data_IF_628615091945
#
_entry.id   IF_628615091945
#
_cell.length_a   1.000
_cell.length_b   1.000
_cell.length_c   1.000
_cell.angle_alpha   90.00
_cell.angle_beta   90.00
_cell.angle_gamma   90.00
#
_symmetry.space_group_name_H-M   'P 1'
#
loop_
_entity.id
_entity.type
_entity.pdbx_description
1 polymer ?
#
# COMPACT_ATOMS: atom_id res chain seq x y z
N UNK A 1 20.37 -5.03 0.16
CA UNK A 1 19.06 -5.21 0.74
C UNK A 1 18.32 -4.60 1.84
N UNK A 2 17.16 -4.51 1.61
CA UNK A 2 16.41 -3.05 2.40
C UNK A 2 15.41 -4.10 3.53
N UNK A 3 15.62 -3.77 4.59
CA UNK A 3 14.77 -4.63 5.69
C UNK A 3 13.55 -4.05 5.24
N UNK A 4 12.37 -4.60 5.01
CA UNK A 4 10.91 -3.75 5.26
C UNK A 4 10.41 -4.00 6.01
N UNK A 5 10.17 -3.00 7.01
CA UNK A 5 9.69 -2.87 8.48
C UNK A 5 7.93 -3.26 8.34
N UNK A 6 7.53 -2.22 7.31
CA UNK A 6 6.03 -2.30 6.88
C UNK A 6 5.38 -3.45 6.53
N UNK A 7 5.73 -4.50 6.18
CA UNK A 7 5.43 -5.81 5.53
C UNK A 7 4.85 -6.74 7.60
N UNK A 8 5.69 -6.26 8.52
CA UNK A 8 5.22 -6.82 9.27
C UNK A 8 4.27 -5.96 10.39
N UNK A 9 4.80 -4.72 10.52
CA UNK A 9 3.86 -3.67 10.98
C UNK A 9 3.64 -2.39 10.43
N UNK A 10 2.52 -1.85 9.63
CA UNK A 10 2.06 -1.07 9.29
C UNK A 10 2.09 0.18 9.99
N UNK A 11 1.68 -0.34 11.02
CA UNK A 11 1.67 1.15 12.09
C UNK A 11 2.86 1.88 12.73
N UNK A 12 4.21 0.84 12.77
CA UNK A 12 5.31 1.57 12.62
C UNK A 12 5.64 2.80 11.90
N UNK A 13 5.44 3.87 12.63
CA UNK A 13 5.91 5.25 11.88
C UNK A 13 6.76 6.08 11.87
N UNK A 14 7.84 5.40 12.66
CA UNK A 14 9.48 5.37 12.54
C UNK A 14 10.16 4.37 12.76
N UNK A 15 11.32 4.55 11.93
CA UNK A 15 12.48 3.51 12.44
C UNK A 15 14.18 4.31 12.51
N UNK A 16 14.92 3.80 12.98
CA UNK A 16 16.41 4.27 12.90
C UNK A 16 16.98 3.28 11.71
N UNK A 17 17.60 4.00 10.96
CA UNK A 17 18.31 2.99 9.87
C UNK A 17 19.76 3.80 9.30
N UNK A 18 20.23 3.59 8.38
CA UNK A 18 21.55 3.88 8.06
C UNK A 18 21.52 3.87 6.67
N UNK A 19 22.03 5.02 6.27
CA UNK A 19 22.16 5.09 4.94
C UNK A 19 22.86 4.17 3.80
N UNK A 20 22.39 3.88 3.04
CA UNK A 20 23.16 2.83 2.15
C UNK A 20 23.94 3.11 0.98
N UNK A 21 22.89 4.28 0.27
CA UNK A 21 23.48 4.82 -0.83
C UNK A 21 22.40 6.06 -0.89
N UNK A 22 23.31 7.08 -1.62
CA UNK A 22 22.88 8.53 -2.48
C UNK A 22 22.84 8.45 -3.76
N UNK A 23 21.87 9.12 -4.58
CA UNK A 23 22.26 8.94 -5.92
C UNK A 23 20.85 9.64 -6.53
N UNK A 24 21.27 10.39 -8.18
CA UNK A 24 20.13 10.73 -8.36
C UNK A 24 18.68 10.27 -8.44
N UNK A 25 18.74 9.27 -8.26
CA UNK A 25 17.48 8.62 -7.67
C UNK A 25 16.91 8.61 -6.57
N UNK A 26 17.79 9.28 -5.35
CA UNK A 26 17.19 9.09 -3.59
C UNK A 26 18.04 8.63 -3.00
N UNK A 27 17.68 8.02 -1.48
CA UNK A 27 18.02 7.43 -0.69
C UNK A 27 17.80 6.61 -0.28
N UNK A 28 18.61 5.27 -0.30
CA UNK A 28 18.72 4.05 0.08
C UNK A 28 19.00 3.81 1.41
N UNK A 29 17.97 3.07 2.22
CA UNK A 29 18.49 2.81 3.63
C UNK A 29 18.36 1.26 4.16
N UNK A 30 18.98 1.13 4.86
CA UNK A 30 19.55 -0.38 5.50
C UNK A 30 18.44 -1.18 5.66
N UNK A 31 17.36 -0.22 6.33
CA UNK A 31 15.83 -0.86 6.52
C UNK A 31 14.74 0.41 6.86
N UNK A 32 13.55 0.03 6.25
CA UNK A 32 12.27 1.54 6.26
C UNK A 32 11.31 0.88 6.67
N UNK A 33 10.52 1.76 7.21
CA UNK A 33 9.14 1.97 7.62
C UNK A 33 8.47 2.37 6.59
N UNK A 34 8.89 2.82 5.19
CA UNK A 34 8.20 3.58 4.35
C UNK A 34 8.07 2.65 2.95
N UNK A 35 6.20 2.63 2.92
CA UNK A 35 6.20 2.01 1.74
C UNK A 35 6.13 2.45 0.56
N UNK A 36 7.25 2.08 -0.67
CA UNK A 36 7.34 2.11 -1.68
C UNK A 36 6.05 1.83 -2.91
N UNK A 37 5.17 2.92 -3.52
CA UNK A 37 4.62 2.87 -4.46
C UNK A 37 4.32 1.62 -5.02
N UNK A 38 3.30 0.48 -5.17
CA UNK A 38 2.96 -0.75 -5.76
C UNK A 38 1.87 -1.24 -5.61
N UNK A 39 1.15 -2.23 -5.51
CA UNK A 39 0.13 -2.87 -6.51
C UNK A 39 -1.63 -1.48 -5.93
N UNK A 40 -1.39 -0.96 -6.80
CA UNK A 40 -2.34 0.38 -6.71
C UNK A 40 -2.22 1.64 -5.73
N UNK A 41 -1.40 1.13 -4.40
CA UNK A 41 -0.93 1.82 -3.44
C UNK A 41 0.13 3.07 -3.79
N UNK A 42 -0.11 4.57 -3.24
CA UNK A 42 1.03 4.95 -3.51
C UNK A 42 1.72 5.16 -2.90
N UNK A 43 2.72 5.09 -2.57
CA UNK A 43 4.33 5.00 -1.64
C UNK A 43 4.11 6.52 -0.56
N UNK A 44 4.71 6.36 0.16
CA UNK A 44 4.75 7.39 1.41
C UNK A 44 5.52 8.19 1.25
N UNK A 45 5.06 9.45 2.62
CA UNK A 45 6.05 10.36 2.09
C UNK A 45 6.37 10.45 3.95
N UNK A 46 7.31 11.85 4.12
CA UNK A 46 7.48 11.91 5.29
C UNK A 46 9.59 12.47 5.35
N UNK A 47 9.60 12.21 6.22
CA UNK A 47 11.41 12.92 6.33
C UNK A 47 11.95 12.01 7.16
N UNK A 48 13.53 12.26 6.75
CA UNK A 48 14.50 11.60 7.40
C UNK A 48 15.11 12.58 8.04
N UNK A 49 15.35 12.65 9.59
CA UNK A 49 16.12 13.65 10.47
C UNK A 49 17.50 13.02 10.68
N UNK A 50 18.32 13.69 10.58
CA UNK A 50 19.91 13.11 10.14
C UNK A 50 20.09 13.46 11.78
N UNK A 51 21.30 12.71 12.54
CA UNK A 51 21.88 13.06 13.44
C UNK A 51 22.56 14.38 13.95
N UNK A 52 23.01 15.54 12.88
CA UNK A 52 23.45 16.87 13.00
C UNK A 52 22.47 17.69 13.12
N UNK A 53 20.70 17.06 13.05
CA UNK A 53 19.70 17.91 13.53
C UNK A 53 18.92 18.77 12.11
N UNK A 54 19.62 18.39 11.40
CA UNK A 54 18.99 18.63 9.61
C UNK A 54 18.10 17.84 9.55
N UNK A 55 17.18 18.03 8.59
CA UNK A 55 15.72 17.16 8.24
C UNK A 55 15.50 16.65 6.43
N UNK A 56 15.66 16.05 5.89
CA UNK A 56 15.18 15.66 4.42
C UNK A 56 14.08 15.02 4.07
N UNK A 57 13.09 16.23 3.65
CA UNK A 57 11.68 15.60 3.12
C UNK A 57 11.63 15.02 2.07
N UNK A 58 10.66 13.63 1.88
CA UNK A 58 10.45 12.63 1.14
C UNK A 58 9.47 12.76 0.42
N UNK A 59 9.71 13.22 -0.55
CA UNK A 59 8.40 13.47 -1.50
C UNK A 59 7.37 12.09 -2.01
N UNK A 60 8.47 11.09 -2.39
CA UNK A 60 7.94 9.76 -2.75
C UNK A 60 8.74 8.95 -2.05
N UNK A 61 8.12 7.80 -2.27
CA UNK A 61 8.92 6.37 -2.16
C UNK A 61 8.30 5.15 -3.16
N UNK A 62 9.68 4.84 -4.19
CA UNK A 62 9.60 3.83 -5.02
C UNK A 62 10.17 2.30 -4.98
N UNK A 63 9.83 1.74 -5.59
CA UNK A 63 11.03 0.66 -5.59
C UNK A 63 11.72 0.71 -6.44
N UNK A 64 13.30 0.25 -6.17
CA UNK A 64 14.00 -0.14 -7.49
C UNK A 64 13.92 -1.24 -8.25
N UNK A 65 15.45 -1.37 -8.13
CA UNK A 65 15.12 -2.90 -9.15
C UNK A 65 15.65 -3.65 -8.85
N UNK A 66 15.96 -4.46 -7.28
CA UNK A 66 16.10 -5.26 -6.50
C UNK A 66 14.69 -5.34 -6.05
N UNK A 67 13.98 -6.71 -5.80
CA UNK A 67 12.63 -7.12 -4.93
C UNK A 67 12.83 -6.08 -3.65
N UNK A 68 13.51 -6.44 -2.76
CA UNK A 68 13.54 -5.58 -1.07
C UNK A 68 14.00 -4.42 -1.71
N UNK A 69 14.39 -3.51 -2.56
CA UNK A 69 15.52 -2.23 -2.72
C UNK A 69 13.64 -1.02 -2.67
N UNK A 70 14.29 -0.09 -1.78
CA UNK A 70 13.06 1.01 -2.01
C UNK A 70 14.40 2.28 -1.85
N UNK A 71 13.53 3.17 -2.38
CA UNK A 71 14.16 4.91 -2.95
C UNK A 71 13.61 5.29 -2.27
N UNK A 72 13.92 6.40 -1.49
CA UNK A 72 13.36 7.75 -0.65
C UNK A 72 13.39 8.61 -1.70
N UNK A 73 12.52 9.30 -2.45
CA UNK A 73 12.92 10.19 -2.89
C UNK A 73 12.71 11.64 -2.32
N UNK A 74 13.77 12.83 -2.15
CA UNK A 74 13.49 13.71 -1.90
C UNK A 74 12.78 14.67 -2.40
N UNK A 75 12.38 15.52 -1.63
CA UNK A 75 11.10 16.78 -2.15
C UNK A 75 12.36 17.70 -3.05
N UNK A 76 11.62 18.67 -3.96
CA UNK A 76 12.45 19.18 -4.38
C UNK A 76 12.91 20.43 -3.47
N UNK A 77 14.13 20.79 -3.46
CA UNK A 77 14.91 21.93 -2.47
C UNK A 77 15.21 21.59 -0.93
N UNK A 78 14.51 20.51 -0.95
CA UNK A 78 14.83 19.65 0.71
C UNK A 78 16.25 19.25 0.78
N UNK A 79 16.87 19.95 1.88
CA UNK A 79 18.24 19.78 1.82
C UNK A 79 19.28 19.76 0.44
N UNK A 80 19.06 20.63 -0.14
CA UNK A 80 20.45 20.75 -0.67
C UNK A 80 21.38 20.21 -1.63
N UNK A 81 20.35 18.92 -2.28
CA UNK A 81 20.76 17.92 -3.37
C UNK A 81 21.32 19.36 -4.41
N UNK A 82 22.37 19.19 -4.34
CA UNK A 82 23.81 20.27 -5.95
C UNK A 82 23.35 19.25 -6.44
N UNK A 83 22.79 19.66 -7.79
CA UNK A 83 23.04 19.32 -9.18
C UNK A 83 24.51 18.03 -9.47
N UNK A 84 24.19 17.23 -9.84
CA UNK A 84 25.35 16.35 -9.49
C UNK A 84 25.84 15.59 -8.41
N UNK A 85 25.16 14.68 -7.54
CA UNK A 85 25.26 13.65 -7.10
C UNK A 85 25.89 14.20 -5.91
N UNK A 86 26.04 15.46 -5.09
CA UNK A 86 26.91 15.67 -3.89
C UNK A 86 25.62 15.35 -2.85
N UNK A 87 25.83 14.57 -1.89
CA UNK A 87 25.17 14.16 -0.79
C UNK A 87 24.66 15.57 -0.15
N UNK A 88 23.94 15.39 0.68
CA UNK A 88 23.59 17.08 1.67
C UNK A 88 24.20 16.13 2.73
N UNK A 89 25.47 17.58 3.47
CA UNK A 89 26.11 17.39 4.18
C UNK A 89 24.98 16.66 5.40
N UNK A 90 25.98 14.81 5.87
CA UNK A 90 24.83 14.12 6.61
C UNK A 90 24.26 13.08 6.33
N UNK A 91 24.39 13.14 4.51
CA UNK A 91 23.71 11.82 4.44
C UNK A 91 24.74 10.56 3.50
N UNK A 92 25.83 11.03 4.17
CA UNK A 92 26.85 9.89 3.36
C UNK A 92 26.52 7.98 3.89
N UNK A 93 26.94 7.60 2.51
CA UNK A 93 26.79 6.09 2.94
C UNK A 93 27.69 5.68 4.59
N UNK A 94 26.83 4.83 5.68
CA UNK A 94 26.50 4.94 7.06
C UNK A 94 26.04 5.73 7.71
N UNK A 95 25.62 6.87 7.20
CA UNK A 95 25.19 7.77 8.23
C UNK A 95 23.79 7.43 8.83
N UNK A 96 23.45 7.29 10.33
CA UNK A 96 22.49 7.22 10.71
C UNK A 96 21.66 8.29 10.68
N UNK A 97 20.21 7.62 10.35
CA UNK A 97 18.80 8.58 9.98
C UNK A 97 17.77 8.19 11.25
N UNK A 98 16.70 9.29 11.17
CA UNK A 98 15.48 8.75 11.68
C UNK A 98 14.67 8.45 10.41
N UNK A 99 14.26 7.42 9.83
CA UNK A 99 13.11 7.59 9.18
C UNK A 99 11.56 7.78 9.28
N UNK A 100 11.19 8.57 9.42
CA UNK A 100 9.51 8.82 9.86
C UNK A 100 8.67 9.15 8.99
N UNK A 101 7.60 8.76 8.37
CA UNK A 101 6.36 8.82 7.75
C UNK A 101 5.51 9.83 8.02
N UNK A 102 5.01 10.23 6.83
CA UNK A 102 3.45 10.90 7.05
C UNK A 102 1.83 9.90 7.66
N UNK A 103 2.11 9.71 8.87
CA UNK A 103 1.31 8.94 9.52
C UNK A 103 -0.25 9.37 8.95
N UNK A 104 -0.65 10.51 9.22
CA UNK A 104 -2.30 10.47 8.63
C UNK A 104 -2.10 10.28 7.68
N UNK A 105 -1.35 10.72 6.33
CA UNK A 105 -1.67 10.01 5.04
C UNK A 105 -1.53 8.41 4.99
N UNK A 106 -0.41 8.02 5.86
CA UNK A 106 -0.25 6.78 5.22
C UNK A 106 -1.66 5.79 6.05
N UNK A 107 -2.31 6.58 7.35
CA UNK A 107 -3.44 5.47 7.78
C UNK A 107 -4.69 6.17 7.20
N UNK A 108 -4.85 7.11 6.36
CA UNK A 108 -5.84 7.34 5.38
C UNK A 108 -5.42 6.26 4.54
N UNK A 109 -4.40 6.16 3.56
CA UNK A 109 -4.55 4.78 2.46
C UNK A 109 -4.85 3.64 3.26
N UNK A 110 -4.24 3.09 4.01
CA UNK A 110 -4.49 1.65 4.88
C UNK A 110 -6.10 1.61 4.78
N UNK A 111 -6.67 2.71 5.13
CA UNK A 111 -8.29 2.33 5.88
C UNK A 111 -8.68 2.38 4.14
N UNK A 112 -8.38 3.38 3.23
CA UNK A 112 -9.14 3.13 1.75
C UNK A 112 -8.50 1.49 1.43
N UNK A 113 -7.11 1.10 1.75
CA UNK A 113 -6.71 -0.17 0.87
C UNK A 113 -7.74 -1.43 1.74
N UNK A 114 -7.97 -1.31 2.90
CA UNK A 114 -8.27 -2.15 3.46
C UNK A 114 -10.33 -1.98 3.15
N UNK A 115 -10.52 -0.88 2.64
CA UNK A 115 -11.47 -0.69 2.09
C UNK A 115 -11.79 -1.54 1.01
N UNK A 116 -11.11 -1.49 -0.25
CA UNK A 116 -11.04 -2.19 -1.43
C UNK A 116 -10.53 -4.01 -1.29
N UNK A 117 -10.58 -4.83 -0.27
CA UNK A 117 -10.88 -5.25 0.51
C UNK A 117 -11.70 -6.24 0.58
N UNK A 118 -12.91 -5.24 1.39
CA UNK A 118 -14.48 -5.40 1.56
C UNK A 118 -14.71 -4.60 0.24
N UNK A 119 -14.32 -4.40 -0.71
CA UNK A 119 -15.24 -4.20 -1.74
C UNK A 119 -15.24 -5.95 -2.31
N UNK A 120 -14.40 -6.18 -2.78
CA UNK A 120 -13.68 -7.72 -3.73
C UNK A 120 -14.71 -9.05 -2.50
N UNK A 121 -15.05 -8.67 -1.53
CA UNK A 121 -15.87 -9.44 -0.60
C UNK A 121 -17.16 -9.45 -1.22
N UNK A 122 -17.71 -7.94 -1.41
CA UNK A 122 -19.26 -7.19 -1.36
C UNK A 122 -19.64 -8.13 -2.82
N UNK A 123 -18.28 -7.60 -4.20
CA UNK A 123 -18.86 -7.66 -5.60
C UNK A 123 -18.27 -8.86 -6.15
N UNK A 124 -19.54 -9.79 -6.56
CA UNK A 124 -18.20 -11.46 -7.17
C UNK A 124 -17.99 -10.97 -8.74
N UNK A 125 -16.80 -11.21 -8.58
CA UNK A 125 -15.56 -10.88 -9.75
C UNK A 125 -14.41 -10.86 -9.40
N UNK A 126 -13.38 -11.70 -10.90
CA UNK A 126 -11.81 -10.96 -10.86
C UNK A 126 -11.80 -9.74 -10.73
N UNK A 127 -10.78 -9.40 -10.17
CA UNK A 127 -10.16 -7.96 -10.21
C UNK A 127 -8.99 -7.79 -11.47
N UNK A 128 -9.65 -6.75 -12.12
CA UNK A 128 -8.48 -6.47 -12.85
C UNK A 128 -7.61 -5.37 -13.12
N UNK A 129 -7.79 -4.48 -12.31
CA UNK A 129 -7.23 -3.42 -12.14
C UNK A 129 -8.09 -2.64 -11.03
N UNK A 130 -6.86 -1.54 -9.79
CA UNK A 130 -6.98 -0.98 -8.68
C UNK A 130 -6.02 -0.33 -8.47
N UNK A 131 -6.78 0.78 -7.84
CA UNK A 131 -6.00 2.25 -7.63
C UNK A 131 -6.65 2.85 -5.75
N UNK A 132 -5.67 3.07 -4.92
CA UNK A 132 -5.85 3.54 -3.95
C UNK A 132 -5.37 4.72 -4.05
N UNK A 133 -6.28 6.60 -3.46
CA UNK A 133 -5.56 7.50 -3.23
C UNK A 133 -6.19 7.57 -1.74
N UNK A 134 -5.86 9.47 -1.59
CA UNK A 134 -6.18 9.94 -0.31
C UNK A 134 -7.19 9.92 -0.08
N UNK A 135 -8.44 9.52 0.53
CA UNK A 135 -10.15 9.54 1.24
C UNK A 135 -10.52 8.58 -0.11
N UNK A 136 -10.16 7.95 -1.52
CA UNK A 136 -10.82 7.41 -2.32
C UNK A 136 -10.12 6.27 -2.85
N UNK A 137 -11.05 5.30 -3.91
CA UNK A 137 -9.76 4.00 -3.68
C UNK A 137 -11.01 3.85 -5.80
N UNK A 138 -10.57 2.91 -6.25
CA UNK A 138 -11.15 2.08 -7.52
C UNK A 138 -10.99 0.53 -7.53
N UNK A 139 -12.05 0.28 -7.91
CA UNK A 139 -11.43 -1.31 -8.66
C UNK A 139 -11.93 -1.37 -9.73
N UNK A 140 -11.52 -2.31 -10.69
CA UNK A 140 -12.06 -2.58 -12.01
C UNK A 140 -12.02 -4.20 -12.12
N UNK A 141 -13.94 -4.79 -11.92
CA UNK A 141 -14.41 -6.06 -11.95
C UNK A 141 -14.49 -6.52 -13.23
N UNK A 142 -13.94 -7.79 -13.51
CA UNK A 142 -14.85 -8.40 -14.92
C UNK A 142 -16.13 -9.32 -14.41
N UNK A 143 -17.02 -8.93 -14.27
CA UNK A 143 -18.38 -8.83 -14.38
C UNK A 143 -19.64 -9.07 -15.59
N UNK A 144 -19.01 -9.67 -16.60
CA UNK A 144 -20.15 -9.57 -18.15
C UNK A 144 -21.68 -9.87 -17.61
N UNK A 145 -22.02 -8.52 -17.91
CA UNK A 145 -23.55 -8.68 -18.10
C UNK A 145 -24.49 -8.29 -16.82
N UNK A 146 -23.23 -8.06 -15.36
CA UNK A 146 -24.00 -8.15 -14.53
C UNK A 146 -24.27 -6.65 -14.13
N UNK A 147 -25.66 -6.37 -13.70
CA UNK A 147 -26.39 -4.78 -12.92
C UNK A 147 -25.95 -4.86 -11.73
N UNK A 148 -24.98 -4.02 -11.54
CA UNK A 148 -24.13 -3.54 -10.09
C UNK A 148 -25.52 -2.41 -9.29
N UNK A 149 -25.60 -2.83 -8.15
CA UNK A 149 -26.51 -2.06 -7.21
C UNK A 149 -26.21 -1.11 -6.40
N UNK A 150 -25.65 -0.34 -6.71
CA UNK A 150 -24.97 0.95 -5.94
C UNK A 150 -25.15 1.19 -4.51
N UNK A 151 -26.53 0.89 -4.13
CA UNK A 151 -26.71 1.48 -2.71
C UNK A 151 -26.77 0.10 -2.17
N UNK A 152 -26.78 -1.32 -2.24
CA UNK A 152 -26.51 -2.37 -2.04
C UNK A 152 -25.26 -2.90 -1.79
N UNK A 153 -24.59 -2.43 -3.16
CA UNK A 153 -22.87 -2.50 -2.22
C UNK A 153 -22.29 -1.65 -1.35
N UNK A 154 -22.97 -0.19 -1.28
CA UNK A 154 -22.55 0.72 -0.11
C UNK A 154 -22.78 0.09 1.07
N UNK A 155 -24.31 -0.71 1.47
CA UNK A 155 -24.76 -1.14 2.39
C UNK A 155 -23.85 -2.06 3.07
N UNK A 156 -23.28 -3.45 1.93
CA UNK A 156 -22.75 -4.67 2.20
C UNK A 156 -21.55 -4.05 2.65
N UNK A 157 -20.25 -3.37 2.24
CA UNK A 157 -19.50 -2.67 2.75
C UNK A 157 -19.18 -2.05 3.96
N UNK A 158 -20.67 -1.16 4.64
CA UNK A 158 -20.59 -0.26 5.60
C UNK A 158 -21.36 -1.47 7.06
N UNK A 159 -21.68 -2.31 6.14
CA UNK A 159 -22.20 -3.48 7.38
C UNK A 159 -21.03 -4.42 7.77
N UNK A 160 -19.91 -4.51 6.90
CA UNK A 160 -18.32 -5.24 7.72
C UNK A 160 -18.20 -4.23 8.20
N UNK A 161 -17.46 -2.84 7.72
CA UNK A 161 -16.80 -2.06 8.35
C UNK A 161 -17.60 -2.23 9.89
N UNK A 162 -19.21 -1.97 9.84
CA UNK A 162 -19.77 -1.96 11.47
C UNK A 162 -19.53 -3.12 12.07
N UNK A 163 -19.31 -4.39 11.86
CA UNK A 163 -19.15 -5.54 12.69
C UNK A 163 -17.43 -6.17 13.24
N UNK A 164 -16.72 -5.07 12.45
CA UNK A 164 -15.72 -4.62 12.68
C UNK A 164 -14.40 -6.08 13.28
N UNK A 165 -14.62 -6.34 12.14
CA UNK A 165 -13.70 -7.29 11.99
C UNK A 165 -12.26 -6.97 12.15
N UNK A 166 -11.27 -8.03 12.56
CA UNK A 166 -9.97 -8.32 12.47
C UNK A 166 -8.94 -8.29 11.09
N UNK A 167 -8.01 -7.51 11.09
CA UNK A 167 -6.62 -7.78 10.27
C UNK A 167 -6.19 -7.69 10.38
N UNK A 168 -5.21 -8.68 9.76
CA UNK A 168 -3.62 -9.18 10.04
C UNK A 168 -3.26 -9.63 8.88
N UNK A 169 -1.65 -9.34 8.61
CA UNK A 169 -1.12 -10.18 7.68
C UNK A 169 -0.56 -11.62 8.30
N UNK A 170 -1.01 -12.30 6.81
CA UNK A 170 -0.37 -13.86 7.39
C UNK A 170 0.65 -14.27 6.05
N UNK A 171 1.43 -15.19 6.39
CA UNK A 171 2.44 -15.50 5.47
C UNK A 171 1.90 -17.12 5.26
N UNK A 172 2.29 -17.59 3.97
CA UNK A 172 2.17 -18.75 3.49
C UNK A 172 3.52 -19.00 2.08
N UNK A 173 3.71 -20.46 2.33
CA UNK A 173 4.53 -20.55 1.09
C UNK A 173 4.44 -20.55 0.05
N UNK A 174 5.24 -20.94 -0.89
CA UNK A 174 4.86 -20.41 -2.55
C UNK A 174 4.14 -21.54 -2.84
N UNK A 175 4.43 -22.52 -2.19
CA UNK A 175 3.70 -24.25 -2.78
C UNK A 175 2.21 -24.07 -2.39
N UNK A 176 2.07 -23.55 -1.18
CA UNK A 176 1.16 -23.13 -0.64
C UNK A 176 -0.19 -22.75 -1.52
N UNK A 177 0.29 -21.65 -1.80
CA UNK A 177 -0.41 -20.32 -2.86
C UNK A 177 -0.49 -21.12 -4.03
N UNK A 178 0.00 -21.70 -4.90
CA UNK A 178 0.08 -22.37 -5.83
C UNK A 178 -0.77 -23.95 -5.63
N UNK A 179 -0.95 -24.49 -4.36
CA UNK A 179 -2.47 -25.46 -4.43
C UNK A 179 -3.50 -24.40 -4.37
N UNK A 180 -3.50 -23.57 -3.80
CA UNK A 180 -4.74 -22.90 -3.71
C UNK A 180 -5.08 -21.50 -4.57
N UNK A 181 -5.17 -21.37 -6.21
CA UNK A 181 -5.32 -20.50 -6.63
C UNK A 181 -6.21 -19.64 -6.51
N UNK A 182 -7.44 -20.06 -6.16
CA UNK A 182 -8.57 -19.25 -5.79
C UNK A 182 -8.63 -18.14 -4.87
N UNK A 183 -7.38 -17.80 -4.39
CA UNK A 183 -6.55 -16.99 -3.06
C UNK A 183 -6.42 -15.57 -4.29
N UNK A 184 -5.97 -15.80 -5.73
CA UNK A 184 -5.58 -15.17 -6.28
C UNK A 184 -6.71 -14.46 -6.81
N UNK A 185 -7.43 -13.31 -6.24
CA UNK A 185 -8.65 -12.59 -7.37
C UNK A 185 -8.10 -11.68 -8.40
N UNK A 186 -6.84 -11.02 -7.68
CA UNK A 186 -6.17 -10.18 -8.97
C UNK A 186 -5.91 -10.58 -10.30
N UNK A 187 -6.09 -10.26 -11.09
CA UNK A 187 -5.85 -10.81 -12.71
C UNK A 187 -4.76 -10.08 -12.81
N UNK A 188 -4.33 -8.95 -12.53
CA UNK A 188 -3.62 -7.40 -13.25
C UNK A 188 -2.02 -7.82 -12.53
N UNK A 189 -2.45 -8.18 -11.07
CA UNK A 189 -0.74 -8.41 -10.55
C UNK A 189 -0.38 -9.77 -10.00
N UNK A 190 0.29 -10.11 -10.55
CA UNK A 190 1.29 -11.84 -10.17
C UNK A 190 1.63 -11.27 -8.11
N UNK A 191 1.09 -12.48 -7.51
CA UNK A 191 1.76 -11.98 -6.36
C UNK A 191 3.42 -12.59 -6.45
N UNK A 192 4.06 -11.52 -5.49
CA UNK A 192 5.44 -11.43 -5.20
C UNK A 192 5.84 -13.04 -5.08
N UNK A 193 6.10 -14.37 -5.96
CA UNK A 193 6.91 -15.18 -5.79
C UNK A 193 8.06 -15.50 -5.97
N UNK A 194 8.94 -16.65 -5.66
CA UNK A 194 10.35 -16.94 -5.69
C UNK A 194 10.81 -16.61 -4.52
N UNK A 195 10.30 -15.59 -3.27
CA UNK A 195 10.89 -15.51 -2.32
C UNK A 195 11.21 -17.19 -1.05
N UNK A 196 10.39 -17.71 -1.48
CA UNK A 196 9.90 -18.83 -0.50
C UNK A 196 8.11 -19.26 -0.05
N UNK A 197 7.96 -17.84 0.14
CA UNK A 197 6.69 -17.06 0.69
C UNK A 197 5.79 -16.05 0.08
N UNK A 198 4.64 -16.14 0.05
CA UNK A 198 3.56 -15.51 0.14
C UNK A 198 2.92 -14.18 1.08
N UNK A 199 3.25 -12.85 1.19
CA UNK A 199 2.25 -12.24 1.99
C UNK A 199 0.67 -12.10 1.62
N UNK A 200 0.03 -12.60 2.84
CA UNK A 200 -1.26 -12.32 2.44
C UNK A 200 -2.03 -11.60 3.33
N UNK A 201 -3.19 -11.13 3.09
CA UNK A 201 -3.76 -10.22 3.92
C UNK A 201 -5.34 -10.89 4.18
N UNK A 202 -5.40 -11.19 5.89
CA UNK A 202 -6.46 -12.09 6.34
C UNK A 202 -7.70 -10.86 6.62
N UNK A 203 -8.31 -10.82 6.78
CA UNK A 203 -9.83 -9.88 6.87
C UNK A 203 -10.61 -10.67 7.43
N UNK A 204 -10.32 -11.53 9.09
CA UNK A 204 -11.42 -12.62 9.57
C UNK A 204 -12.95 -12.95 8.79
N UNK A 205 -13.30 -14.01 8.46
CA UNK A 205 -14.33 -14.44 8.52
C UNK A 205 -15.04 -14.04 6.93
N UNK A 206 -14.46 -12.48 6.11
CA UNK A 206 -14.42 -11.88 5.10
C UNK A 206 -13.65 -12.15 3.84
N UNK A 207 -12.21 -12.00 3.72
CA UNK A 207 -11.12 -11.96 2.45
C UNK A 207 -10.28 -12.42 3.10
N UNK A 208 -9.29 -13.02 2.03
CA UNK A 208 -8.11 -13.96 2.06
C UNK A 208 -7.69 -13.70 0.59
N UNK A 209 -6.57 -13.45 0.65
CA UNK A 209 -5.80 -13.12 -0.51
C UNK A 209 -4.25 -12.12 -0.87
N UNK A 210 -3.61 -12.60 -1.67
CA UNK A 210 -2.05 -12.07 -1.70
C UNK A 210 -2.06 -10.51 -1.77
N UNK A 211 -1.76 -9.82 -0.92
CA UNK A 211 -1.50 -8.66 -0.65
C UNK A 211 -0.09 -7.89 -0.14
N UNK A 212 0.73 -6.62 -0.74
CA UNK A 212 1.80 -6.48 -0.56
C UNK A 212 1.52 -5.11 0.31
N UNK A 213 1.03 -4.76 0.23
CA UNK A 213 0.13 -3.09 0.76
C UNK A 213 -0.03 -3.12 2.24
N UNK A 214 -0.36 -1.99 2.91
CA UNK A 214 -0.63 -1.70 4.32
C UNK A 214 -1.97 -1.60 4.68
N UNK A 215 -2.17 -1.85 5.49
CA UNK A 215 -3.83 -2.09 6.25
C UNK A 215 -3.95 -1.60 7.34
N UNK A 216 -5.19 -1.68 7.61
CA UNK A 216 -5.41 -1.48 9.23
C UNK A 216 -5.56 -2.18 9.83
N UNK A 217 -5.29 -2.28 11.42
CA UNK A 217 -5.59 -3.86 12.20
C UNK A 217 -7.48 -4.34 12.50
N UNK A 218 -8.04 -3.16 11.89
CA UNK A 218 -9.78 -3.46 12.19
C UNK A 218 -10.69 -2.89 11.08
N UNK A 219 -11.77 -3.95 11.11
CA UNK A 219 -12.91 -2.93 9.67
C UNK A 219 -12.97 -1.32 10.00
N UNK A 220 -13.30 -1.54 11.82
CA UNK A 220 -14.31 -0.20 11.95
C UNK A 220 -13.34 1.16 11.92
N UNK A 221 -11.96 1.01 11.60
CA UNK A 221 -10.87 2.12 11.63
C UNK A 221 -11.03 2.76 10.29
N UNK A 222 -11.76 1.98 9.22
CA UNK A 222 -12.03 2.27 7.57
C UNK A 222 -12.82 3.84 7.71
N UNK A 223 -13.93 3.57 8.68
CA UNK A 223 -15.06 4.63 9.06
C UNK A 223 -16.41 4.59 7.63
N UNK A 224 -16.78 5.42 7.70
CA UNK A 224 -18.81 5.40 6.84
C UNK A 224 -17.89 5.48 5.51
N UNK A 225 -18.02 4.73 4.48
CA UNK A 225 -17.91 4.71 2.85
C UNK A 225 -19.03 5.11 2.18
N UNK A 226 -19.56 5.66 1.24
CA UNK A 226 -19.83 5.77 -0.14
C UNK A 226 -19.24 5.21 -1.78
N UNK A 227 -20.19 4.50 -2.49
CA UNK A 227 -20.30 4.56 -3.84
C UNK A 227 -20.67 5.77 -4.77
N UNK A 228 -19.18 6.30 -5.26
CA UNK A 228 -18.87 7.73 -5.54
C UNK A 228 -19.87 7.38 -6.96
N UNK A 229 -19.43 6.07 -7.55
CA UNK A 229 -19.42 6.26 -9.20
C UNK A 229 -19.61 4.48 -9.92
N UNK A 230 -20.20 3.88 -10.61
CA UNK A 230 -19.95 2.93 -11.02
C UNK A 230 -20.26 3.18 -12.42
N UNK A 231 -19.27 2.77 -13.42
CA UNK A 231 -18.45 3.33 -14.75
C UNK A 231 -18.49 1.85 -15.57
N UNK A 232 -19.20 1.83 -16.76
CA UNK A 232 -18.71 0.81 -17.79
C UNK A 232 -17.38 0.88 -18.49
N UNK A 233 -16.63 0.33 -18.81
CA UNK A 233 -15.42 -0.08 -18.45
C UNK A 233 -15.25 -0.94 -19.73
N UNK A 234 -15.89 -0.98 -20.95
CA UNK A 234 -16.17 -2.11 -22.13
C UNK A 234 -17.03 -3.13 -22.01
N UNK A 235 -17.25 -4.17 -22.56
CA UNK A 235 -18.40 -5.34 -22.61
C UNK A 235 -18.45 -6.22 -21.35
N UNK A 236 -16.80 -6.28 -20.48
CA UNK A 236 -16.79 -6.60 -19.50
C UNK A 236 -16.70 -6.36 -18.24
N UNK A 237 -15.83 -5.38 -18.37
CA UNK A 237 -15.26 -4.78 -17.10
C UNK A 237 -16.33 -3.37 -16.74
N UNK A 238 -16.43 -3.14 -14.87
CA UNK A 238 -16.92 -2.61 -14.16
C UNK A 238 -16.54 -1.63 -13.52
N UNK A 239 -15.97 -0.95 -13.59
CA UNK A 239 -15.59 0.41 -12.53
C UNK A 239 -15.97 0.82 -10.85
N UNK A 240 -15.74 0.34 -10.15
CA UNK A 240 -16.32 0.93 -8.75
C UNK A 240 -15.52 1.89 -8.27
N UNK A 241 -16.16 3.63 -8.40
CA UNK A 241 -15.03 4.56 -7.37
C UNK A 241 -15.66 4.38 -6.17
N UNK A 242 -14.55 4.65 -4.54
CA UNK A 242 -15.32 4.59 -3.63
C UNK A 242 -14.56 5.33 -2.98
N UNK A 243 -15.41 6.07 -2.11
CA UNK A 243 -14.50 7.22 -1.07
C UNK A 243 -15.13 7.20 0.08
N UNK A 244 -14.26 7.90 1.24
CA UNK A 244 -15.06 7.93 2.76
C UNK A 244 -16.35 8.97 2.53
N UNK A 245 -16.96 8.80 3.69
CA UNK A 245 -18.03 9.46 3.30
C UNK A 245 -17.56 10.52 4.12
N UNK A 246 -17.54 11.84 4.05
CA UNK A 246 -17.82 13.22 4.75
C UNK A 246 -18.69 13.36 5.54
#
# INVERSE_FOLDING_TARGET
>A
MTELLFRDDSYLRSCEARVVSVDERGIRLDRTVFYPNGGGQPGDTGVLRLASGGTVAIAETVKGEAPDEVIHVPAPGSAGLAPAGLAPAGLAPGAAVTAEIDWERRHRLMRMHTCLHLLCAVVPGAVTGGQVSDGRGRLDFDVPGASLDRDAIAAGINRLIAEAHDAAPRWIADDELAAHPELVRTMSVKPPGGSGRVRLMEIAGVDLQPCGGTHVRNTAEIGPVTIAKIENKGRQNRRINIAFAE
#
